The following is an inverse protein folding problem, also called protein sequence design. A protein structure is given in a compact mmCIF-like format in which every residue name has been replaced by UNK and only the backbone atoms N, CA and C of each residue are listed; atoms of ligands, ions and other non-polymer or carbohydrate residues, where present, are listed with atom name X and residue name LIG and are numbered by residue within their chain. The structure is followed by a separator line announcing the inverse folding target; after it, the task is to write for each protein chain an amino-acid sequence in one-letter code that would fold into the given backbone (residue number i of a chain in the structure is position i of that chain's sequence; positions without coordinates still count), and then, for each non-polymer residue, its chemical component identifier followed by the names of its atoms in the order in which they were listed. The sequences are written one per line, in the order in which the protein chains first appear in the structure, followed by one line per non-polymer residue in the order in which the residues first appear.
data_IF_061957225610
#
_entry.id   IF_061957225610
#
_cell.length_a   1.000
_cell.length_b   1.000
_cell.length_c   1.000
_cell.angle_alpha   90.00
_cell.angle_beta   90.00
_cell.angle_gamma   90.00
#
_symmetry.space_group_name_H-M   'P 1'
#
loop_
_entity.id
_entity.type
_entity.pdbx_description
1 polymer ?
#
# COMPACT_ATOMS: atom_id res chain seq x y z
N UNK A 1 -44.51 -10.49 6.45
CA UNK A 1 -43.55 -9.93 7.52
C UNK A 1 -42.49 -10.62 7.87
N UNK A 2 -41.77 -11.80 6.34
CA UNK A 2 -40.11 -11.96 6.50
C UNK A 2 -39.17 -11.41 5.75
N UNK A 3 -39.97 -10.48 5.10
CA UNK A 3 -39.03 -9.68 4.50
C UNK A 3 -37.99 -8.80 5.10
N UNK A 4 -38.37 -8.54 6.23
CA UNK A 4 -37.82 -7.85 7.58
C UNK A 4 -36.83 -8.32 8.35
N UNK A 5 -37.10 -9.84 8.11
CA UNK A 5 -36.27 -10.72 8.83
C UNK A 5 -35.27 -10.94 7.80
N UNK A 6 -34.80 -10.88 7.20
CA UNK A 6 -34.26 -11.24 6.00
C UNK A 6 -33.29 -10.41 5.94
N UNK A 7 -33.15 -8.82 5.95
CA UNK A 7 -33.38 -7.44 5.88
C UNK A 7 -32.13 -7.56 7.64
N UNK A 8 -32.28 -8.20 8.72
CA UNK A 8 -31.62 -8.28 9.71
C UNK A 8 -30.74 -9.17 9.88
N UNK A 9 -30.74 -10.40 9.02
CA UNK A 9 -29.81 -11.33 8.91
C UNK A 9 -28.25 -10.68 8.05
N UNK A 10 -28.84 -10.21 7.00
CA UNK A 10 -28.31 -9.35 6.01
C UNK A 10 -27.41 -8.02 6.33
N UNK A 11 -27.61 -7.70 7.75
CA UNK A 11 -27.30 -6.30 8.60
C UNK A 11 -26.12 -7.00 9.62
N UNK A 12 -26.60 -8.33 10.38
CA UNK A 12 -26.11 -9.09 11.18
C UNK A 12 -24.95 -9.93 10.60
N UNK A 13 -24.83 -10.38 9.17
CA UNK A 13 -23.78 -10.40 8.11
C UNK A 13 -22.96 -9.78 7.85
N UNK A 14 -22.89 -8.56 7.76
CA UNK A 14 -22.05 -7.35 7.37
C UNK A 14 -21.52 -6.46 8.31
N UNK A 15 -22.07 -6.94 9.56
CA UNK A 15 -21.75 -6.61 11.00
C UNK A 15 -19.97 -7.62 11.11
N UNK A 16 -20.49 -8.76 10.93
CA UNK A 16 -19.41 -9.47 10.86
C UNK A 16 -18.35 -9.55 10.11
N UNK A 17 -18.01 -8.95 8.92
CA UNK A 17 -17.26 -8.44 8.07
C UNK A 17 -16.24 -7.59 9.05
N UNK A 18 -15.47 -8.19 10.23
CA UNK A 18 -14.29 -7.65 10.26
C UNK A 18 -13.25 -7.15 9.18
N UNK A 19 -13.07 -5.84 8.88
CA UNK A 19 -12.19 -5.20 8.31
C UNK A 19 -11.11 -5.56 7.67
N UNK A 20 -10.40 -6.67 8.58
CA UNK A 20 -9.54 -7.54 8.27
C UNK A 20 -9.70 -9.23 6.75
N UNK A 21 -11.02 -8.88 6.11
CA UNK A 21 -11.46 -9.43 4.78
C UNK A 21 -10.96 -8.41 3.73
N UNK A 22 -11.03 -7.04 3.88
CA UNK A 22 -10.44 -6.23 2.93
C UNK A 22 -9.48 -6.82 2.70
N UNK A 23 -8.02 -7.18 1.77
CA UNK A 23 -7.26 -7.39 1.59
C UNK A 23 -6.19 -6.37 1.96
N UNK A 24 -5.96 -6.61 3.04
CA UNK A 24 -5.31 -5.53 3.55
C UNK A 24 -4.27 -5.05 3.33
N UNK A 25 -3.92 -4.52 2.34
CA UNK A 25 -2.67 -3.42 1.62
C UNK A 25 -1.96 -3.76 3.26
N UNK A 26 -0.88 -4.71 3.46
CA UNK A 26 -0.14 -4.75 4.64
C UNK A 26 0.43 -3.60 5.34
N UNK A 27 -0.82 -3.02 6.40
CA UNK A 27 -0.84 -2.28 7.12
C UNK A 27 0.20 -2.54 7.99
N UNK A 28 1.44 -1.83 7.59
CA UNK A 28 2.12 -1.71 8.21
C UNK A 28 2.09 -1.61 10.20
N UNK A 29 1.74 -2.70 10.83
CA UNK A 29 1.88 -2.87 11.91
C UNK A 29 3.10 -2.61 12.63
N UNK A 30 2.95 -1.32 13.27
CA UNK A 30 4.02 -0.69 14.62
C UNK A 30 4.58 -2.25 15.03
N UNK A 31 5.94 -2.82 15.13
CA UNK A 31 5.95 -4.03 15.79
C UNK A 31 7.44 -4.17 15.44
N UNK A 32 8.20 -3.79 14.89
CA UNK A 32 9.39 -4.04 15.00
C UNK A 32 10.80 -3.71 13.68
N UNK A 33 11.80 -2.88 13.85
CA UNK A 33 12.77 -2.62 13.02
C UNK A 33 12.54 -1.75 11.51
N UNK A 34 11.55 -1.84 11.55
CA UNK A 34 11.28 -0.77 10.10
C UNK A 34 11.63 0.68 10.17
N UNK A 35 12.56 1.30 9.24
CA UNK A 35 13.22 2.48 9.76
C UNK A 35 12.27 3.56 8.97
N UNK A 36 11.26 3.11 8.08
CA UNK A 36 10.60 4.25 6.65
C UNK A 36 9.28 4.41 7.12
N UNK A 37 8.69 5.54 6.57
CA UNK A 37 7.12 5.81 7.30
C UNK A 37 6.48 5.26 6.49
N UNK A 38 6.94 5.11 5.13
CA UNK A 38 6.03 3.89 4.14
C UNK A 38 6.35 2.85 3.81
N UNK A 39 5.54 2.17 3.21
CA UNK A 39 5.88 0.34 3.32
C UNK A 39 6.70 -0.36 2.38
N UNK A 40 7.55 -1.39 2.78
CA UNK A 40 8.42 -2.13 1.60
C UNK A 40 8.25 -2.20 0.27
N UNK A 41 7.06 -2.17 0.08
CA UNK A 41 6.01 -2.64 -1.02
C UNK A 41 6.16 -1.00 -1.97
N UNK A 42 6.01 0.06 -0.97
CA UNK A 42 5.74 1.29 -1.91
C UNK A 42 7.26 1.51 -2.49
N UNK A 43 8.25 1.62 -1.46
CA UNK A 43 9.89 1.79 -1.70
C UNK A 43 10.03 0.56 -2.85
N UNK A 44 9.71 -0.19 -2.92
CA UNK A 44 10.07 -1.06 -4.00
C UNK A 44 9.43 -1.25 -5.32
N UNK A 45 8.47 -0.82 -5.33
CA UNK A 45 7.40 -0.66 -6.46
C UNK A 45 7.91 0.66 -7.17
N UNK A 46 7.95 2.18 -6.25
CA UNK A 46 8.71 3.14 -6.49
C UNK A 46 9.92 3.05 -7.61
N UNK A 47 11.08 2.53 -6.62
CA UNK A 47 12.28 1.68 -7.23
C UNK A 47 12.44 1.08 -8.60
N UNK A 48 11.69 0.05 -8.52
CA UNK A 48 11.05 -0.43 -10.05
C UNK A 48 10.82 0.62 -11.07
N UNK A 49 9.84 0.87 -11.08
CA UNK A 49 9.11 2.31 -11.60
C UNK A 49 10.70 3.31 -12.22
N UNK A 50 11.44 3.62 -11.85
CA UNK A 50 12.37 4.19 -11.81
C UNK A 50 13.59 3.42 -12.50
N UNK A 51 13.51 2.23 -12.51
CA UNK A 51 14.66 1.25 -12.97
C UNK A 51 14.18 0.98 -14.63
N UNK A 52 12.77 0.65 -15.00
CA UNK A 52 11.83 0.26 -16.17
C UNK A 52 12.00 1.99 -16.31
N UNK A 53 11.94 2.91 -16.38
CA UNK A 53 11.64 4.32 -16.89
C UNK A 53 13.14 4.54 -17.39
N UNK A 54 14.46 4.40 -16.72
CA UNK A 54 16.13 4.34 -16.85
C UNK A 54 16.00 3.42 -18.16
N UNK A 55 15.43 2.14 -18.17
CA UNK A 55 15.58 1.35 -18.97
C UNK A 55 15.13 1.86 -20.29
N UNK A 56 13.79 1.85 -20.46
CA UNK A 56 12.89 2.40 -21.43
C UNK A 56 13.62 3.81 -22.07
N UNK A 57 13.87 4.55 -20.93
CA UNK A 57 14.24 6.12 -21.63
C UNK A 57 12.58 6.68 -21.69
N UNK A 58 11.63 6.20 -20.50
CA UNK A 58 10.03 6.57 -20.95
C UNK A 58 10.32 8.33 -20.45
N UNK A 59 10.18 9.08 -21.66
CA UNK A 59 10.59 10.54 -21.29
C UNK A 59 9.39 11.58 -20.44
N UNK A 60 8.12 10.58 -19.85
CA UNK A 60 7.18 12.01 -19.38
C UNK A 60 6.67 11.22 -18.24
N UNK A 61 7.53 10.32 -17.11
CA UNK A 61 7.41 10.42 -15.70
C UNK A 61 7.94 11.29 -14.72
N UNK A 62 7.12 11.97 -14.21
CA UNK A 62 7.16 12.81 -12.93
C UNK A 62 7.01 12.34 -12.02
N UNK A 63 8.24 12.52 -11.16
CA UNK A 63 8.61 12.20 -9.39
C UNK A 63 8.37 13.13 -8.59
N UNK A 64 7.63 13.28 -7.68
CA UNK A 64 8.09 13.65 -6.71
C UNK A 64 9.05 13.52 -5.83
N UNK A 65 10.59 14.51 -5.98
CA UNK A 65 12.03 14.59 -5.65
C UNK A 65 12.07 14.42 -4.40
N UNK A 66 11.04 15.75 -3.87
CA UNK A 66 11.52 16.20 -2.62
C UNK A 66 10.50 15.49 -1.71
N UNK A 67 9.47 14.58 -1.89
CA UNK A 67 8.59 13.75 -1.18
C UNK A 67 9.22 12.95 -0.35
N UNK A 68 8.81 12.73 0.66
CA UNK A 68 9.14 11.81 1.75
C UNK A 68 9.58 10.10 1.03
N UNK A 69 8.85 9.78 0.08
CA UNK A 69 8.48 8.20 -0.17
C UNK A 69 9.77 7.93 -1.33
N UNK A 70 10.19 8.95 -1.54
CA UNK A 70 11.29 9.11 -3.00
C UNK A 70 12.29 9.59 -2.16
N UNK A 71 12.62 10.08 -1.44
CA UNK A 71 13.60 10.46 -0.36
C UNK A 71 14.12 8.97 0.46
N UNK A 72 13.17 8.37 1.13
CA UNK A 72 13.35 6.70 1.50
C UNK A 72 13.24 5.93 0.90
N UNK A 73 12.83 6.04 -0.28
CA UNK A 73 13.14 5.07 -2.19
C UNK A 73 15.16 4.81 -2.15
N UNK A 74 15.37 5.88 -2.17
CA UNK A 74 16.26 6.62 -2.48
C UNK A 74 17.55 5.98 -1.58
N UNK A 75 17.09 6.36 -0.23
CA UNK A 75 17.40 5.47 1.29
C UNK A 75 17.57 4.18 0.84
N UNK A 76 16.40 3.76 0.81
CA UNK A 76 16.94 1.91 0.79
C UNK A 76 17.28 1.21 -0.51
N UNK A 77 17.30 1.87 -1.59
CA UNK A 77 18.19 1.71 -2.62
C UNK A 77 20.02 1.33 -1.97
N UNK A 78 20.29 2.88 -1.54
CA UNK A 78 21.67 2.80 -1.15
C UNK A 78 22.26 1.65 0.15
N UNK A 79 20.90 0.92 0.73
CA UNK A 79 21.70 -0.29 1.52
C UNK A 79 22.14 -1.32 1.06
N UNK A 80 21.66 -1.78 -0.31
CA UNK A 80 21.99 -2.69 -1.14
C UNK A 80 22.72 -2.18 -2.15
#
# INVERSE_FOLDING_TARGET
EEEDQGMRDVMEEIDHFDGSAIPTQPQQSSGGAWPYTHSEHELASLLHNLDINSHFRMPNVYYNTQGALYTEAMTYRQQF
#
